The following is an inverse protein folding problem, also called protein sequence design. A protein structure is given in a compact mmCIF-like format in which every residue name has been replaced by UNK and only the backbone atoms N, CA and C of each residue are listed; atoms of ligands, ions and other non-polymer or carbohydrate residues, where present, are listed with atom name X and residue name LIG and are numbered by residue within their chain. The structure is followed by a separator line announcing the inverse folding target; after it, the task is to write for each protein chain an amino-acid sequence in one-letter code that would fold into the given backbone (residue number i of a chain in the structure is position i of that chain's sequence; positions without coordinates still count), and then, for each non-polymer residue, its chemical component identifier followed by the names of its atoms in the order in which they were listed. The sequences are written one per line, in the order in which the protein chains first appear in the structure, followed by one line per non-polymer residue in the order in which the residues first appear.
data_IF_624883640988
#
_entry.id   IF_624883640988
#
_cell.length_a   1.000
_cell.length_b   1.000
_cell.length_c   1.000
_cell.angle_alpha   90.00
_cell.angle_beta   90.00
_cell.angle_gamma   90.00
#
_symmetry.space_group_name_H-M   'P 1'
#
loop_
_entity.id
_entity.type
_entity.pdbx_description
1 polymer ?
#
# COMPACT_ATOMS: atom_id res chain seq x y z
N UNK A 1 -20.54 8.61 11.94
CA UNK A 1 -21.16 7.25 13.22
C UNK A 1 -21.38 6.01 13.06
N UNK A 2 -20.81 4.96 12.95
CA UNK A 2 -20.96 3.75 12.52
C UNK A 2 -21.88 2.81 14.15
N UNK A 3 -22.93 2.46 13.17
CA UNK A 3 -23.88 1.77 14.35
C UNK A 3 -23.54 0.51 14.43
N UNK A 4 -23.20 0.51 16.09
CA UNK A 4 -22.98 -0.87 16.66
C UNK A 4 -22.48 -2.03 16.30
N UNK A 5 -21.36 -1.74 16.31
CA UNK A 5 -19.73 -3.07 16.20
C UNK A 5 -20.08 -3.40 17.47
N UNK A 6 -20.80 -4.86 17.85
CA UNK A 6 -20.88 -5.39 19.08
C UNK A 6 -19.03 -6.51 19.51
N UNK A 7 -18.23 -5.36 19.73
CA UNK A 7 -16.97 -6.16 20.51
C UNK A 7 -17.22 -6.87 21.24
N UNK A 8 -17.13 -8.16 21.31
CA UNK A 8 -16.58 -8.66 22.46
C UNK A 8 -16.50 -8.34 23.77
N UNK A 9 -17.04 -8.31 24.48
CA UNK A 9 -16.20 -7.55 25.78
C UNK A 9 -15.05 -8.22 26.52
N UNK A 10 -13.80 -7.52 26.64
CA UNK A 10 -12.21 -7.94 26.70
C UNK A 10 -11.74 -7.47 25.10
N UNK A 11 -12.29 -7.54 23.97
CA UNK A 11 -11.25 -7.02 22.76
C UNK A 11 -10.64 -5.34 23.01
N UNK A 12 -9.60 -5.52 23.00
CA UNK A 12 -8.47 -4.23 22.81
C UNK A 12 -7.95 -4.70 21.86
N UNK A 13 -8.47 -3.28 21.12
CA UNK A 13 -8.17 -2.35 19.70
C UNK A 13 -6.61 -3.01 19.28
N UNK A 14 -6.23 -3.49 18.15
CA UNK A 14 -4.79 -3.45 17.63
C UNK A 14 -4.45 -2.50 17.85
N UNK A 15 -3.11 -2.54 18.20
CA UNK A 15 -1.97 -1.01 17.60
C UNK A 15 -1.71 -1.55 15.96
N UNK A 16 -2.30 -1.29 15.26
CA UNK A 16 -1.94 -0.91 13.78
C UNK A 16 -0.51 -0.12 13.44
N UNK A 17 0.10 -0.79 12.51
CA UNK A 17 0.71 -0.01 12.09
C UNK A 17 0.28 1.23 10.79
N UNK A 18 0.41 2.61 10.85
CA UNK A 18 -0.28 2.67 9.81
C UNK A 18 0.43 3.51 8.80
N UNK A 19 -0.54 3.02 7.69
CA UNK A 19 0.25 3.80 6.07
C UNK A 19 -0.23 4.93 6.16
N UNK A 20 0.73 5.61 5.79
CA UNK A 20 0.79 6.97 4.90
C UNK A 20 0.12 7.66 3.59
N UNK A 21 0.36 6.44 3.11
CA UNK A 21 -0.09 6.17 1.30
C UNK A 21 1.38 6.05 0.41
N UNK A 22 2.31 5.64 1.14
CA UNK A 22 3.74 5.64 1.20
C UNK A 22 4.34 3.89 0.97
N UNK A 23 4.67 3.38 0.24
CA UNK A 23 5.53 2.22 -0.14
C UNK A 23 4.52 0.91 0.11
N UNK A 24 4.98 -0.27 -0.13
CA UNK A 24 4.19 -1.14 -0.74
C UNK A 24 3.16 -1.54 0.12
N UNK A 25 2.01 -1.40 -0.48
CA UNK A 25 0.75 -1.35 -0.20
C UNK A 25 0.15 -3.13 0.07
N UNK A 26 0.31 -4.05 -0.79
CA UNK A 26 0.68 -5.21 -0.72
C UNK A 26 1.05 -5.77 1.08
N UNK A 27 2.54 -5.64 1.07
CA UNK A 27 3.21 -5.46 2.80
C UNK A 27 2.11 -4.92 3.58
N UNK A 28 1.84 -4.00 3.65
CA UNK A 28 0.96 -3.26 4.51
C UNK A 28 0.15 -3.84 4.85
N UNK A 29 -1.17 -4.67 3.73
CA UNK A 29 -2.10 -5.32 4.22
C UNK A 29 -1.86 -6.91 4.87
N UNK A 30 -0.36 -7.50 4.27
CA UNK A 30 -0.28 -8.40 4.80
C UNK A 30 -0.09 -8.19 6.70
N UNK A 31 0.58 -7.28 6.82
CA UNK A 31 0.81 -6.83 7.99
C UNK A 31 -0.41 -6.52 9.26
N UNK A 32 -1.33 -5.63 8.03
CA UNK A 32 -2.10 -5.59 9.02
C UNK A 32 -3.61 -6.70 9.41
N UNK A 33 -3.54 -7.54 7.88
CA UNK A 33 -4.07 -9.16 8.24
C UNK A 33 -3.43 -10.17 9.68
N UNK A 34 -1.66 -9.61 9.68
CA UNK A 34 -1.46 -10.43 10.94
C UNK A 34 -1.67 -9.68 12.16
N UNK A 35 -1.92 -8.40 12.32
CA UNK A 35 -2.21 -7.87 13.83
C UNK A 35 -3.64 -8.55 14.23
N UNK A 36 -4.52 -8.37 13.13
CA UNK A 36 -5.78 -8.82 13.23
C UNK A 36 -6.31 -10.31 13.71
N UNK A 37 -4.98 -11.01 13.17
CA UNK A 37 -4.84 -12.58 13.56
C UNK A 37 -5.07 -13.05 15.45
N UNK A 38 -4.41 -11.93 16.10
CA UNK A 38 -4.67 -12.31 17.27
C UNK A 38 -6.51 -11.95 17.73
N UNK A 39 -7.18 -11.64 16.92
CA UNK A 39 -8.19 -11.40 17.33
C UNK A 39 -9.33 -12.79 16.63
N UNK A 40 -9.61 -13.96 17.36
CA UNK A 40 -10.25 -14.92 17.13
C UNK A 40 -11.31 -14.99 16.12
N UNK A 41 -11.27 -15.15 15.19
CA UNK A 41 -12.79 -15.65 14.02
C UNK A 41 -13.34 -14.11 13.67
N UNK A 42 -12.96 -13.19 13.34
CA UNK A 42 -13.62 -12.16 12.14
C UNK A 42 -12.83 -11.05 11.65
N UNK A 43 -13.45 -11.86 9.74
CA UNK A 43 -13.20 -11.48 9.01
C UNK A 43 -13.94 -10.28 8.61
N UNK A 44 -14.79 -10.23 9.23
CA UNK A 44 -16.18 -9.31 9.37
C UNK A 44 -15.62 -8.09 9.51
N UNK A 45 -14.50 -8.36 10.48
CA UNK A 45 -13.99 -6.78 11.56
C UNK A 45 -12.96 -6.38 10.70
N UNK A 46 -12.51 -6.99 9.27
CA UNK A 46 -11.39 -6.39 8.85
C UNK A 46 -11.75 -5.83 8.32
N UNK A 47 -12.58 -5.04 7.43
CA UNK A 47 -13.17 -4.13 6.92
C UNK A 47 -13.08 -2.74 8.28
N UNK A 48 -14.35 -3.13 9.17
CA UNK A 48 -14.35 -1.87 10.09
C UNK A 48 -13.26 -1.30 10.69
N UNK A 49 -11.96 -2.01 11.07
CA UNK A 49 -10.96 -1.76 11.34
C UNK A 49 -9.68 -0.96 10.27
N UNK A 50 -10.23 -1.07 9.01
CA UNK A 50 -9.16 -0.73 8.31
C UNK A 50 -8.95 0.59 8.35
N UNK A 51 -9.55 1.69 8.32
CA UNK A 51 -9.53 3.05 8.47
C UNK A 51 -9.09 3.41 9.49
N UNK A 52 -8.35 2.56 10.87
CA UNK A 52 -7.91 2.41 11.89
C UNK A 52 -6.16 2.28 11.45
N UNK A 53 -6.05 1.87 10.20
CA UNK A 53 -5.07 1.61 9.90
C UNK A 53 -4.01 2.26 9.25
N UNK A 54 -5.22 3.78 8.69
CA UNK A 54 -4.50 4.64 7.81
C UNK A 54 -4.04 5.77 8.58
N UNK A 55 -3.04 6.83 7.52
CA UNK A 55 -3.25 8.20 8.11
C UNK A 55 -2.68 8.81 7.05
N UNK A 56 -2.91 10.34 7.15
CA UNK A 56 -2.77 11.32 5.91
C UNK A 56 -3.01 10.74 4.47
N UNK A 57 -2.47 10.85 3.47
CA UNK A 57 -3.16 10.83 2.08
C UNK A 57 -4.00 10.17 1.87
N UNK A 58 -3.56 8.34 3.19
CA UNK A 58 -4.43 7.12 2.66
C UNK A 58 -5.93 7.14 3.52
N UNK A 59 -5.92 8.37 4.92
CA UNK A 59 -6.97 8.58 5.58
C UNK A 59 -8.01 8.82 4.94
N UNK A 60 -7.53 9.83 3.98
CA UNK A 60 -8.14 11.20 2.90
C UNK A 60 -9.10 10.07 2.09
N UNK A 61 -8.17 9.51 1.41
CA UNK A 61 -8.74 8.21 0.32
C UNK A 61 -9.77 7.64 1.02
N UNK A 62 -9.64 6.83 1.97
CA UNK A 62 -10.71 5.86 2.58
C UNK A 62 -12.19 6.40 2.65
N UNK A 63 -12.16 8.25 3.42
CA UNK A 63 -13.11 8.28 3.61
C UNK A 63 -13.63 8.53 2.23
N UNK A 64 -12.91 9.31 1.41
CA UNK A 64 -13.91 9.69 -0.28
C UNK A 64 -14.52 8.31 -0.56
N UNK A 65 -13.89 7.37 -0.50
CA UNK A 65 -14.49 6.33 -0.75
C UNK A 65 -15.89 6.11 -0.65
N UNK A 66 -16.84 5.96 -1.85
CA UNK A 66 -18.12 5.42 -1.50
C UNK A 66 -18.36 3.63 -0.88
N UNK A 67 -18.47 3.23 0.24
CA UNK A 67 -18.30 2.17 0.84
C UNK A 67 -19.27 1.42 0.67
N UNK A 68 -20.56 1.95 0.20
CA UNK A 68 -21.57 1.10 -0.38
C UNK A 68 -21.39 0.03 -1.31
N UNK A 69 -20.14 0.22 -2.01
CA UNK A 69 -19.33 -1.02 -2.93
C UNK A 69 -18.75 -1.57 -2.28
N UNK A 70 -18.17 -1.52 -1.06
CA UNK A 70 -17.13 -3.10 -1.05
C UNK A 70 -18.54 -3.46 0.17
N UNK A 71 -18.86 -4.91 -0.22
CA UNK A 71 -19.26 -5.93 0.17
C UNK A 71 -18.45 -7.36 1.03
N UNK A 72 -16.73 -7.21 1.01
CA UNK A 72 -16.03 -7.96 0.70
C UNK A 72 -14.65 -7.29 1.07
N UNK A 73 -14.21 -8.15 2.14
CA UNK A 73 -12.26 -7.50 2.59
C UNK A 73 -11.75 -7.63 0.90
N UNK A 74 -12.20 -8.70 0.44
CA UNK A 74 -11.39 -8.56 -1.34
C UNK A 74 -11.43 -7.38 -1.76
N UNK A 75 -12.59 -7.20 -1.80
CA UNK A 75 -13.21 -5.72 -2.71
C UNK A 75 -12.21 -4.40 -2.35
N UNK A 76 -12.49 -4.16 -1.24
CA UNK A 76 -11.72 -2.92 -0.23
C UNK A 76 -10.20 -3.03 -0.41
N UNK A 77 -9.75 -4.85 -0.30
CA UNK A 77 -8.18 -4.68 -0.22
C UNK A 77 -7.65 -4.27 -2.00
N UNK A 78 -8.76 -4.90 -3.03
CA UNK A 78 -8.49 -4.26 -4.43
C UNK A 78 -8.07 -3.33 -4.94
N UNK A 79 -9.36 -2.23 -4.27
CA UNK A 79 -9.28 -0.89 -4.43
C UNK A 79 -8.06 -0.04 -3.91
N UNK A 80 -7.82 -0.60 -2.65
CA UNK A 80 -6.34 -0.09 -1.97
C UNK A 80 -5.44 -0.20 -2.92
N UNK A 81 -4.91 -1.64 -3.20
CA UNK A 81 -3.94 -2.13 -3.86
C UNK A 81 -3.84 -1.42 -5.50
N UNK A 82 -5.14 -1.28 -6.21
CA UNK A 82 -5.39 -0.40 -7.44
C UNK A 82 -4.98 1.33 -7.13
N UNK A 83 -5.25 2.02 -5.73
CA UNK A 83 -4.86 2.83 -5.93
C UNK A 83 -3.37 3.45 -5.76
N UNK A 84 -2.70 2.21 -4.43
CA UNK A 84 -1.29 3.10 -3.95
C UNK A 84 -0.41 2.63 -4.54
N UNK A 85 -0.82 1.47 -5.69
CA UNK A 85 0.25 1.14 -6.15
C UNK A 85 0.80 1.72 -7.55
N UNK A 86 -0.90 1.94 -8.54
CA UNK A 86 -0.35 2.76 -9.27
C UNK A 86 0.07 4.10 -9.40
N UNK A 87 0.04 4.74 -8.03
CA UNK A 87 0.77 6.42 -7.63
C UNK A 87 1.94 6.03 -7.09
N UNK A 88 2.45 4.27 -6.74
CA UNK A 88 3.48 3.95 -6.65
C UNK A 88 4.20 3.78 -7.86
N UNK A 89 3.81 3.34 -8.54
CA UNK A 89 4.35 2.85 -9.84
C UNK A 89 4.54 4.32 -10.77
N UNK A 90 3.70 5.13 -10.73
CA UNK A 90 4.41 6.44 -11.44
C UNK A 90 5.35 7.11 -10.61
N UNK A 91 5.08 7.25 -9.52
CA UNK A 91 6.11 7.95 -8.85
C UNK A 91 7.69 7.12 -8.58
N UNK A 92 7.79 6.10 -8.84
CA UNK A 92 8.51 5.56 -9.04
C UNK A 92 9.30 5.66 -10.13
N UNK A 93 8.39 5.54 -11.55
CA UNK A 93 8.36 6.27 -13.09
C UNK A 93 9.09 7.12 -13.15
N UNK A 94 9.11 8.48 -12.73
CA UNK A 94 9.17 9.60 -12.39
C UNK A 94 9.89 10.31 -11.60
N UNK A 95 10.75 9.05 -10.62
CA UNK A 95 11.22 10.47 -9.55
C UNK A 95 12.99 8.89 -9.66
N UNK A 96 12.30 7.77 -10.12
CA UNK A 96 13.71 6.55 -9.66
C UNK A 96 14.61 7.01 -10.83
N UNK A 97 14.11 6.76 -12.59
CA UNK A 97 15.35 7.01 -13.56
C UNK A 97 16.16 8.48 -13.13
N UNK A 98 15.19 9.44 -13.47
CA UNK A 98 15.91 10.91 -13.43
C UNK A 98 17.02 11.36 -12.48
N UNK A 99 17.08 10.61 -10.72
CA UNK A 99 17.81 11.02 -9.48
C UNK A 99 19.10 9.79 -9.72
N UNK A 100 18.86 8.79 -10.65
CA UNK A 100 20.37 7.38 -10.73
C UNK A 100 21.46 8.49 -11.02
N UNK A 101 22.32 8.58 -10.51
CA UNK A 101 23.35 9.03 -10.41
C UNK A 101 24.51 8.15 -10.25
N UNK A 102 25.38 8.14 -11.19
CA UNK A 102 26.62 7.23 -10.82
C UNK A 102 27.62 7.61 -9.23
N UNK A 103 27.49 6.51 -8.48
CA UNK A 103 27.83 6.32 -6.95
C UNK A 103 29.41 6.26 -7.52
N UNK A 104 30.62 7.33 -6.52
CA UNK A 104 31.47 7.74 -6.40
C UNK A 104 32.68 6.25 -6.12
N UNK A 105 31.64 4.87 -5.89
CA UNK A 105 32.29 4.14 -4.97
C UNK A 105 31.87 2.28 -6.23
N UNK A 106 31.19 2.98 -7.42
CA UNK A 106 31.01 2.10 -8.63
C UNK A 106 31.22 2.52 -10.12
N UNK A 107 32.11 1.26 -10.66
CA UNK A 107 32.60 1.46 -11.60
C UNK A 107 31.46 1.84 -13.11
N UNK A 108 31.23 1.81 -14.50
CA UNK A 108 30.34 2.48 -15.22
C UNK A 108 29.80 1.08 -15.41
N UNK A 109 30.13 0.15 -15.20
CA UNK A 109 29.65 -0.92 -15.69
C UNK A 109 28.42 -1.60 -14.58
N UNK A 110 28.71 -1.25 -13.45
CA UNK A 110 28.13 -1.32 -12.11
C UNK A 110 26.75 -0.50 -12.36
N UNK A 111 27.39 0.30 -12.66
CA UNK A 111 25.94 1.84 -12.66
C UNK A 111 25.40 1.21 -13.65
N UNK A 112 25.47 0.99 -15.08
CA UNK A 112 24.71 0.65 -15.95
C UNK A 112 23.59 -0.85 -15.76
N UNK A 113 24.06 -1.89 -14.88
CA UNK A 113 23.52 -3.15 -14.48
C UNK A 113 22.79 -2.31 -13.47
N UNK A 114 23.03 -1.68 -12.41
CA UNK A 114 21.91 -1.06 -11.73
C UNK A 114 20.72 -0.33 -11.96
N UNK A 115 21.16 1.11 -13.06
CA UNK A 115 20.59 1.50 -13.60
C UNK A 115 19.09 0.50 -14.74
N UNK A 116 20.01 -0.73 -15.32
CA UNK A 116 19.29 -1.40 -16.14
C UNK A 116 18.00 -2.24 -14.68
N UNK A 117 18.57 -2.90 -13.87
CA UNK A 117 18.01 -3.20 -12.91
C UNK A 117 16.41 -2.48 -12.67
N UNK A 118 16.86 -1.39 -11.87
CA UNK A 118 15.51 -0.22 -11.33
C UNK A 118 14.86 0.29 -12.58
N UNK A 119 15.25 0.10 -13.92
CA UNK A 119 14.60 0.65 -15.38
C UNK A 119 13.19 -0.73 -15.21
N UNK A 120 13.99 -1.86 -15.33
CA UNK A 120 12.99 -2.89 -15.51
C UNK A 120 11.97 -3.26 -14.39
N UNK A 121 12.33 -2.20 -13.36
CA UNK A 121 11.23 -2.32 -12.28
C UNK A 121 10.15 -1.05 -12.28
N UNK A 122 10.43 -0.05 -13.46
CA UNK A 122 9.68 0.66 -13.53
C UNK A 122 8.49 0.01 -14.93
N UNK A 123 7.56 0.55 -14.60
CA UNK A 123 6.36 -0.20 -15.46
C UNK A 123 5.07 1.51 -15.95
N UNK A 124 4.77 1.19 -17.49
CA UNK A 124 5.36 0.28 -18.61
C UNK A 124 6.76 0.82 -18.87
N UNK A 125 7.78 -0.50 -19.55
CA UNK A 125 9.04 -0.20 -19.88
C UNK A 125 8.59 1.11 -21.08
N UNK A 126 9.64 1.78 -20.93
CA UNK A 126 10.08 2.76 -21.87
C UNK A 126 9.75 2.57 -22.93
N UNK A 127 9.09 2.97 -24.27
CA UNK A 127 9.55 2.45 -25.44
C UNK A 127 10.83 3.28 -25.52
N UNK A 128 11.97 2.60 -26.39
CA UNK A 128 12.91 2.66 -26.67
C UNK A 128 12.28 3.83 -28.07
N UNK A 129 12.36 5.15 -27.83
CA UNK A 129 12.62 6.21 -29.04
C UNK A 129 14.22 6.07 -30.21
N UNK A 130 13.24 5.48 -31.27
CA UNK A 130 14.29 4.47 -32.72
C UNK A 130 14.96 6.08 -32.95
#
# INVERSE_FOLDING_TARGET
MFPHIHLPIGFKTPKFEKYDGHGDPIAHLKRYCNQMRGAENKKELLMDYFGESLMGIASEWFIDQDTSNWHTWDDLARCFVLQFQYDIDIVLDRTSLAKTRKKTTENFREYVIRWREQAARVKPPMKESK
#
